data_IF_693853631862
#
_entry.id   IF_693853631862
#
_cell.length_a   1.000
_cell.length_b   1.000
_cell.length_c   1.000
_cell.angle_alpha   90.00
_cell.angle_beta   90.00
_cell.angle_gamma   90.00
#
_symmetry.space_group_name_H-M   'P 1'
#
loop_
_entity.id
_entity.type
_entity.pdbx_description
1 polymer ?
#
# COMPACT_ATOMS: atom_id res chain seq x y z
N UNK A 1 -59.32 -4.17 18.54
CA UNK A 1 -57.97 -3.86 18.35
C UNK A 1 -56.67 -4.39 19.33
N UNK A 2 -55.96 -5.19 18.79
CA UNK A 2 -54.60 -5.68 19.43
C UNK A 2 -54.05 -6.02 18.57
N UNK A 3 -52.69 -4.96 19.21
CA UNK A 3 -51.40 -5.23 19.30
C UNK A 3 -50.27 -6.51 19.12
N UNK A 4 -49.99 -6.94 18.77
CA UNK A 4 -49.07 -8.12 18.74
C UNK A 4 -47.54 -7.66 18.46
N UNK A 5 -46.73 -7.85 19.23
CA UNK A 5 -45.24 -7.29 19.59
C UNK A 5 -44.57 -7.92 19.32
N UNK A 6 -43.97 -8.74 18.37
CA UNK A 6 -42.74 -9.76 18.13
C UNK A 6 -41.58 -8.79 18.57
N UNK A 7 -40.57 -9.37 18.92
CA UNK A 7 -39.11 -9.14 18.88
C UNK A 7 -38.03 -9.86 17.43
N UNK A 8 -37.78 -8.37 16.83
CA UNK A 8 -36.83 -8.86 15.75
C UNK A 8 -35.53 -8.95 16.48
N UNK A 9 -34.78 -10.34 16.68
CA UNK A 9 -33.40 -10.25 17.09
C UNK A 9 -32.57 -9.87 15.67
N UNK A 10 -31.29 -9.55 16.30
CA UNK A 10 -30.39 -9.06 14.66
C UNK A 10 -29.46 -9.87 15.74
N UNK A 11 -29.44 -11.14 14.61
CA UNK A 11 -28.00 -12.10 14.26
C UNK A 11 -27.76 -11.03 13.32
N UNK A 12 -26.47 -10.29 13.63
CA UNK A 12 -25.62 -9.49 12.87
C UNK A 12 -24.13 -10.04 13.19
N UNK A 13 -23.22 -11.04 12.22
CA UNK A 13 -22.11 -11.16 12.58
C UNK A 13 -21.14 -9.84 12.01
N UNK A 14 -21.05 -9.07 13.11
CA UNK A 14 -19.78 -7.94 12.96
C UNK A 14 -18.58 -8.57 12.15
N UNK A 15 -18.42 -7.83 11.24
CA UNK A 15 -17.56 -7.89 10.37
C UNK A 15 -16.57 -6.76 10.83
N UNK A 16 -16.09 -6.99 11.65
CA UNK A 16 -14.98 -6.13 12.39
C UNK A 16 -14.47 -5.66 11.52
N UNK A 17 -14.29 -4.03 11.01
CA UNK A 17 -13.44 -3.42 10.30
C UNK A 17 -12.08 -3.20 10.58
N UNK A 18 -11.04 -3.67 9.71
CA UNK A 18 -9.63 -3.69 10.13
C UNK A 18 -9.52 -2.19 10.42
N UNK A 19 -8.26 -2.22 11.44
CA UNK A 19 -7.41 -0.85 12.34
C UNK A 19 -6.50 -0.57 11.64
N UNK A 20 -6.81 1.04 11.27
CA UNK A 20 -5.51 1.68 10.04
C UNK A 20 -4.13 1.42 11.20
N UNK A 21 -4.26 1.02 12.28
CA UNK A 21 -2.76 0.22 12.73
C UNK A 21 -1.98 -0.95 12.09
N UNK A 22 -2.82 -1.67 11.44
CA UNK A 22 -2.47 -3.12 10.74
C UNK A 22 -2.08 -2.71 9.85
N UNK A 23 -2.16 -1.14 9.10
CA UNK A 23 -1.35 -0.90 8.06
C UNK A 23 0.00 -0.29 8.05
N UNK A 24 1.01 -1.16 8.71
CA UNK A 24 2.40 -1.04 8.50
C UNK A 24 3.66 -1.23 7.42
N UNK A 25 4.46 0.27 7.65
CA UNK A 25 5.09 0.41 6.32
C UNK A 25 6.18 -0.57 6.23
N UNK A 26 6.54 -1.09 4.94
CA UNK A 26 7.53 -2.42 4.28
C UNK A 26 8.84 -1.78 5.39
N UNK A 27 9.35 -0.64 5.91
CA UNK A 27 10.63 -0.88 6.61
C UNK A 27 10.19 -1.04 8.24
N UNK A 28 9.04 -1.13 8.63
CA UNK A 28 8.78 -0.88 10.22
C UNK A 28 8.89 0.31 11.16
N UNK A 29 8.85 1.69 10.21
CA UNK A 29 8.93 3.02 10.84
C UNK A 29 7.94 3.81 10.51
N UNK A 30 6.49 2.91 9.82
CA UNK A 30 5.72 3.78 9.42
C UNK A 30 4.47 2.90 9.56
N UNK A 31 3.72 3.60 10.39
CA UNK A 31 2.04 3.20 10.63
C UNK A 31 0.73 4.22 10.25
N UNK A 32 0.03 3.65 9.35
CA UNK A 32 -1.34 4.67 8.78
C UNK A 32 -1.63 5.63 9.67
N UNK A 33 -2.33 5.24 10.85
CA UNK A 33 -2.97 5.61 11.68
C UNK A 33 -2.18 6.38 12.84
N UNK A 34 -0.96 6.63 12.82
CA UNK A 34 -0.13 7.39 13.49
C UNK A 34 0.23 8.52 12.45
N UNK A 35 0.76 8.67 11.21
CA UNK A 35 0.58 9.25 10.14
C UNK A 35 -0.44 10.53 9.92
N UNK A 36 -2.05 9.69 9.26
CA UNK A 36 -3.29 10.08 9.83
C UNK A 36 -3.05 10.78 10.97
N UNK A 37 -2.97 10.79 12.27
CA UNK A 37 -2.90 11.20 13.49
C UNK A 37 -2.34 12.58 13.32
N UNK A 38 -1.26 12.30 13.01
CA UNK A 38 -0.32 13.86 12.55
C UNK A 38 -0.62 14.51 11.51
N UNK A 39 -0.74 13.99 10.67
CA UNK A 39 -1.99 15.06 9.45
C UNK A 39 -2.88 15.79 9.96
N UNK A 40 -3.61 15.33 10.66
CA UNK A 40 -4.86 15.84 11.31
C UNK A 40 -4.51 16.95 12.13
N UNK A 41 -3.87 16.75 13.51
CA UNK A 41 -3.23 17.55 14.69
C UNK A 41 -2.24 18.39 14.54
N UNK A 42 -1.56 18.02 13.22
CA UNK A 42 -0.33 18.99 13.55
C UNK A 42 -0.19 19.26 11.84
N UNK A 43 -0.25 18.80 10.98
CA UNK A 43 -0.45 19.47 9.38
C UNK A 43 -1.66 20.63 9.09
N UNK A 44 -2.38 19.68 8.63
CA UNK A 44 -3.64 20.77 8.76
C UNK A 44 -3.84 21.95 9.58
N UNK A 45 -3.88 22.34 10.78
CA UNK A 45 -3.77 23.53 12.05
C UNK A 45 -3.05 24.51 11.27
N UNK A 46 -1.67 23.65 10.74
CA UNK A 46 -1.10 24.55 10.07
C UNK A 46 -1.50 26.41 9.25
N UNK A 47 -2.38 26.04 8.65
CA UNK A 47 -3.23 27.26 8.19
C UNK A 47 -3.98 28.21 8.83
N UNK A 48 -4.33 27.82 10.30
CA UNK A 48 -4.82 29.08 11.54
C UNK A 48 -3.59 29.23 12.14
N UNK A 49 -2.40 29.28 11.64
CA UNK A 49 -1.58 29.98 12.83
C UNK A 49 -1.41 31.47 12.35
N UNK A 50 -1.10 32.22 13.28
CA UNK A 50 -0.43 34.08 12.85
C UNK A 50 0.50 33.75 11.81
N UNK A 51 1.37 32.88 12.14
CA UNK A 51 2.61 32.94 10.54
C UNK A 51 2.63 32.66 9.70
N UNK A 52 1.49 32.27 9.51
CA UNK A 52 0.60 31.57 7.97
C UNK A 52 -0.07 32.90 7.44
N UNK A 53 -1.00 33.33 8.45
CA UNK A 53 -1.85 34.80 8.37
C UNK A 53 -0.49 35.74 7.70
N UNK A 54 0.72 35.97 8.60
CA UNK A 54 1.54 36.96 7.89
C UNK A 54 2.37 36.63 6.38
N UNK A 55 2.19 35.52 5.92
CA UNK A 55 2.44 35.11 4.54
C UNK A 55 1.77 36.45 3.17
N UNK A 56 0.58 36.71 3.35
CA UNK A 56 0.20 37.74 2.45
C UNK A 56 -0.67 36.74 1.98
N UNK A 57 -1.28 35.96 2.21
CA UNK A 57 -2.27 34.78 1.20
C UNK A 57 -3.86 34.98 2.37
N UNK A 58 -4.71 35.53 1.53
CA UNK A 58 -5.80 36.33 2.36
C UNK A 58 -6.88 34.43 2.28
N UNK A 59 -7.15 34.63 4.12
CA UNK A 59 -7.84 33.72 4.53
C UNK A 59 -9.41 34.35 4.92
N UNK A 60 -10.18 33.69 5.83
CA UNK A 60 -9.58 31.89 6.20
C UNK A 60 -9.64 30.99 5.41
N UNK A 61 -8.62 29.64 5.57
CA UNK A 61 -8.72 28.73 5.29
C UNK A 61 -9.46 27.26 5.55
N UNK A 62 -9.92 27.23 4.81
CA UNK A 62 -10.79 25.56 4.91
C UNK A 62 -9.35 24.71 4.72
N UNK A 63 -8.69 23.60 5.81
CA UNK A 63 -7.85 23.07 5.85
C UNK A 63 -8.53 21.49 5.61
N UNK A 64 -8.18 21.27 4.26
CA UNK A 64 -8.39 20.13 3.89
C UNK A 64 -7.20 18.51 3.42
N UNK A 65 -7.19 17.24 3.31
CA UNK A 65 -6.05 16.66 2.85
C UNK A 65 -6.99 15.35 1.83
N UNK A 66 -5.88 15.42 1.03
CA UNK A 66 -5.61 13.70 0.11
C UNK A 66 -4.81 13.48 0.06
N UNK A 67 -4.91 11.86 0.50
CA UNK A 67 -3.59 10.75 1.10
C UNK A 67 -3.85 9.78 -0.21
N UNK A 68 -3.06 10.28 -1.32
CA UNK A 68 -3.22 8.89 -2.47
C UNK A 68 -1.52 8.30 -2.14
N UNK A 69 -1.73 6.71 -1.96
CA UNK A 69 -0.94 5.65 -2.54
C UNK A 69 -1.04 4.16 -2.55
N UNK A 70 -0.59 3.50 -1.93
CA UNK A 70 -0.60 1.67 -1.90
C UNK A 70 -0.91 1.32 -1.01
N UNK A 71 -1.97 0.69 -0.71
CA UNK A 71 -1.74 -0.39 0.85
C UNK A 71 -1.15 -1.54 0.73
N UNK A 72 -0.64 -2.45 0.96
CA UNK A 72 -0.48 -3.53 0.28
C UNK A 72 -0.72 -4.14 1.80
N UNK A 73 -1.18 -5.76 0.68
CA UNK A 73 -1.91 -6.85 1.55
C UNK A 73 -1.19 -8.00 1.50
N UNK A 74 -1.18 -8.62 2.39
CA UNK A 74 -0.80 -10.55 1.78
C UNK A 74 -1.28 -11.37 1.08
N UNK A 75 -1.28 -11.59 0.00
CA UNK A 75 -1.03 -12.39 -0.77
C UNK A 75 -1.81 -13.31 -0.37
N UNK A 76 -3.24 -13.96 -0.97
CA UNK A 76 -4.42 -14.73 -0.36
C UNK A 76 -4.93 -14.39 0.49
N UNK A 77 -4.98 -13.34 1.57
CA UNK A 77 -5.69 -12.53 2.39
C UNK A 77 -6.43 -11.07 1.78
N UNK A 78 -8.23 -11.61 2.03
CA UNK A 78 -8.48 -10.31 1.46
C UNK A 78 -9.10 -9.19 3.16
N UNK A 79 -8.68 -8.84 3.87
CA UNK A 79 -8.98 -8.08 4.84
C UNK A 79 -10.26 -7.64 4.70
N UNK A 80 -11.10 -6.72 5.94
CA UNK A 80 -11.84 -6.03 5.76
C UNK A 80 -11.27 -4.65 5.65
N UNK A 81 -11.76 -3.43 5.11
CA UNK A 81 -11.59 -2.39 4.73
C UNK A 81 -11.39 -1.83 6.26
N UNK A 82 -10.29 -0.78 6.64
CA UNK A 82 -10.48 0.10 7.79
C UNK A 82 -12.02 1.30 7.12
N UNK A 83 -12.83 1.56 7.50
CA UNK A 83 -13.64 2.66 7.33
C UNK A 83 -13.45 4.09 6.85
N UNK A 84 -12.38 4.90 7.30
CA UNK A 84 -11.42 5.78 7.08
C UNK A 84 -10.65 5.46 5.00
N UNK A 85 -11.12 4.27 4.41
CA UNK A 85 -10.29 4.15 3.26
C UNK A 85 -11.16 4.22 2.49
N UNK A 86 -10.50 4.73 1.09
CA UNK A 86 -11.49 4.92 0.10
C UNK A 86 -11.54 2.93 -0.75
N UNK A 87 -12.77 2.74 -0.88
CA UNK A 87 -13.15 1.05 -1.29
C UNK A 87 -12.28 1.03 -2.78
N UNK A 88 -11.85 1.98 -3.52
CA UNK A 88 -11.14 2.36 -4.65
C UNK A 88 -9.45 2.42 -4.68
N UNK A 89 -8.85 2.41 -3.37
CA UNK A 89 -7.68 2.51 -3.21
C UNK A 89 -6.68 1.99 -3.96
N UNK A 90 -5.51 2.47 -3.72
CA UNK A 90 -4.50 1.63 -4.77
C UNK A 90 -4.03 0.33 -3.82
N UNK A 91 -4.22 -0.66 -4.48
CA UNK A 91 -4.13 -2.14 -3.45
C UNK A 91 -2.83 -2.72 -4.39
N UNK A 92 -1.71 -3.17 -3.56
CA UNK A 92 -0.50 -4.26 -3.62
C UNK A 92 -0.47 -5.28 -2.81
N UNK A 93 0.36 -6.33 -3.24
CA UNK A 93 0.48 -7.76 -2.43
C UNK A 93 1.90 -7.40 -1.69
N UNK A 94 1.92 -8.57 -1.04
CA UNK A 94 2.77 -8.80 -0.23
C UNK A 94 2.90 -10.28 -0.27
N UNK A 95 4.30 -11.06 -0.47
CA UNK A 95 4.97 -12.32 0.17
C UNK A 95 6.33 -12.22 0.90
N UNK A 96 6.29 -13.23 1.39
CA UNK A 96 7.50 -13.51 1.75
C UNK A 96 8.78 -13.88 0.99
N UNK A 97 10.01 -14.00 1.58
CA UNK A 97 11.05 -14.33 0.45
C UNK A 97 10.89 -15.90 0.07
N UNK A 98 10.70 -17.02 1.29
CA UNK A 98 10.37 -18.56 1.06
C UNK A 98 8.95 -18.81 0.42
N UNK A 99 8.30 -17.59 0.11
CA UNK A 99 6.58 -17.58 -0.81
C UNK A 99 6.91 -17.47 -2.16
N UNK A 100 8.16 -16.69 -2.44
CA UNK A 100 8.41 -15.63 -3.38
C UNK A 100 8.24 -16.51 -4.80
N UNK A 101 9.04 -17.52 -5.16
CA UNK A 101 9.28 -18.26 -5.97
C UNK A 101 8.10 -18.86 -6.30
N UNK A 102 7.18 -19.41 -5.52
CA UNK A 102 5.81 -20.25 -6.33
C UNK A 102 5.21 -19.04 -6.52
N UNK A 103 4.67 -17.93 -5.56
CA UNK A 103 3.98 -16.90 -6.25
C UNK A 103 4.59 -16.43 -7.38
N UNK A 104 5.73 -16.24 -7.35
CA UNK A 104 6.03 -15.70 -8.79
C UNK A 104 5.88 -16.52 -10.33
N UNK A 105 6.05 -18.30 -10.12
CA UNK A 105 5.86 -18.95 -10.95
C UNK A 105 3.95 -18.64 -11.48
N UNK A 106 3.18 -18.58 -10.43
CA UNK A 106 1.83 -18.63 -10.52
C UNK A 106 0.77 -17.27 -11.03
N UNK A 107 1.67 -15.85 -10.74
CA UNK A 107 1.60 -14.71 -10.83
C UNK A 107 1.86 -13.88 -12.42
N UNK A 108 2.91 -13.68 -12.59
CA UNK A 108 3.40 -13.02 -13.80
C UNK A 108 4.72 -13.77 -14.49
N UNK A 109 4.66 -13.34 -15.79
CA UNK A 109 5.58 -14.39 -16.55
C UNK A 109 6.67 -12.87 -16.50
N UNK A 110 6.66 -11.66 -16.29
CA UNK A 110 7.57 -10.55 -16.74
C UNK A 110 7.61 -9.80 -15.03
N UNK A 111 8.43 -9.40 -14.53
CA UNK A 111 8.94 -8.71 -13.17
C UNK A 111 10.04 -7.54 -13.36
N UNK A 112 9.90 -6.71 -12.39
CA UNK A 112 10.66 -5.52 -11.99
C UNK A 112 10.67 -5.31 -10.89
N UNK A 113 12.05 -4.87 -10.32
CA UNK A 113 12.22 -4.11 -9.50
C UNK A 113 11.64 -2.96 -9.67
N UNK A 114 11.21 -2.08 -8.82
CA UNK A 114 10.97 -0.82 -8.60
C UNK A 114 12.02 -0.22 -7.75
N UNK A 115 12.81 0.69 -8.29
CA UNK A 115 12.98 1.79 -7.42
C UNK A 115 12.33 2.70 -6.17
N UNK A 116 12.92 3.36 -5.47
CA UNK A 116 11.95 3.97 -4.74
C UNK A 116 11.43 5.29 -4.62
N UNK A 117 11.82 5.90 -6.33
CA UNK A 117 11.12 7.02 -6.62
C UNK A 117 9.87 6.38 -7.24
N UNK A 118 9.79 5.37 -7.72
CA UNK A 118 8.80 4.57 -8.79
C UNK A 118 7.79 4.23 -7.83
N UNK A 119 7.72 4.27 -6.75
CA UNK A 119 6.65 3.49 -5.85
C UNK A 119 5.51 4.28 -5.82
N UNK A 120 4.74 5.45 -5.90
CA UNK A 120 4.16 6.18 -5.96
C UNK A 120 2.94 5.89 -7.44
N UNK A 121 3.22 5.59 -8.19
CA UNK A 121 2.43 5.67 -9.57
C UNK A 121 2.91 4.61 -10.75
N UNK A 122 1.76 3.61 -11.28
CA UNK A 122 1.86 2.60 -12.32
C UNK A 122 2.56 3.71 -13.32
N UNK A 123 3.82 2.86 -13.76
CA UNK A 123 4.13 3.78 -15.38
C UNK A 123 3.77 3.35 -16.38
N UNK A 124 3.19 3.96 -17.40
CA UNK A 124 3.06 3.85 -18.67
C UNK A 124 4.28 3.76 -19.04
N UNK A 125 4.91 2.87 -20.08
CA UNK A 125 5.76 3.08 -20.76
C UNK A 125 6.05 4.17 -21.93
N UNK A 126 6.62 5.46 -21.30
CA UNK A 126 6.74 6.31 -22.26
C UNK A 126 8.88 6.54 -22.59
N UNK A 127 8.53 6.29 -23.77
CA UNK A 127 10.14 6.17 -24.52
C UNK A 127 10.99 6.78 -24.09
N UNK A 128 11.38 6.98 -22.95
CA UNK A 128 12.75 7.90 -22.69
C UNK A 128 14.19 6.73 -22.44
N UNK A 129 14.92 6.69 -23.30
CA UNK A 129 15.87 6.04 -23.20
C UNK A 129 16.85 5.97 -22.00
N UNK A 130 17.25 7.31 -21.17
CA UNK A 130 18.20 7.15 -20.12
C UNK A 130 17.77 6.20 -18.96
N UNK A 131 16.25 5.85 -18.57
CA UNK A 131 16.08 5.19 -18.02
C UNK A 131 16.24 3.16 -18.53
N UNK A 132 16.75 3.41 -19.32
CA UNK A 132 16.43 1.54 -20.02
C UNK A 132 17.11 0.94 -19.06
N UNK A 133 18.36 1.18 -18.33
CA UNK A 133 18.80 0.53 -16.67
C UNK A 133 18.12 0.09 -16.26
N UNK A 134 17.04 0.87 -15.57
CA UNK A 134 16.38 0.55 -14.51
C UNK A 134 15.04 -0.03 -14.73
N UNK A 135 14.95 -0.26 -15.85
CA UNK A 135 13.81 -1.53 -16.50
C UNK A 135 14.01 -2.39 -17.14
N UNK A 136 15.16 -2.95 -16.61
CA UNK A 136 15.30 -4.21 -17.06
C UNK A 136 15.23 -5.69 -16.21
N UNK A 137 14.07 -6.21 -17.15
CA UNK A 137 13.65 -7.50 -16.11
C UNK A 137 14.21 -8.27 -15.53
N UNK A 138 13.71 -8.85 -14.40
CA UNK A 138 14.69 -9.63 -13.06
C UNK A 138 13.98 -10.93 -13.58
N UNK A 139 14.73 -12.18 -13.83
CA UNK A 139 13.67 -13.54 -13.45
C UNK A 139 13.92 -13.68 -12.16
N UNK A 140 12.75 -14.44 -11.19
CA UNK A 140 12.55 -15.04 -10.36
C UNK A 140 13.64 -15.30 -9.34
N UNK A 141 14.23 -16.34 -9.57
CA UNK A 141 15.44 -16.59 -9.21
C UNK A 141 16.80 -15.82 -8.91
N UNK A 142 17.05 -14.64 -9.78
CA UNK A 142 17.52 -13.48 -9.47
C UNK A 142 17.70 -12.96 -8.28
N UNK A 143 16.34 -12.74 -8.56
CA UNK A 143 15.62 -11.68 -7.36
C UNK A 143 15.68 -12.40 -6.05
N UNK A 144 15.58 -13.84 -5.93
CA UNK A 144 16.01 -14.57 -4.80
C UNK A 144 17.35 -14.73 -4.22
N UNK A 145 18.17 -14.50 -4.73
CA UNK A 145 19.56 -14.36 -4.68
C UNK A 145 19.78 -13.05 -4.75
N UNK A 146 19.34 -12.09 -4.93
CA UNK A 146 19.76 -10.55 -4.57
C UNK A 146 19.14 -9.90 -3.41
N UNK A 147 17.60 -10.52 -3.16
CA UNK A 147 16.86 -10.38 -1.97
C UNK A 147 17.30 -11.16 -0.30
N UNK A 148 18.09 -12.09 -1.08
CA UNK A 148 19.21 -13.23 0.06
C UNK A 148 20.63 -12.02 0.95
N UNK A 149 20.91 -11.06 0.09
CA UNK A 149 21.74 -10.46 0.51
C UNK A 149 21.07 -8.64 0.88
N UNK A 150 19.77 -8.62 1.29
CA UNK A 150 19.62 -7.52 1.57
C UNK A 150 18.82 -7.59 2.87
N UNK A 151 18.78 -6.45 3.98
CA UNK A 151 17.83 -6.35 5.12
C UNK A 151 16.52 -6.12 4.64
N UNK A 152 16.19 -5.67 4.05
CA UNK A 152 15.16 -5.06 3.49
C UNK A 152 14.18 -5.85 2.51
N UNK A 153 13.07 -5.10 2.67
CA UNK A 153 11.62 -5.63 1.14
C UNK A 153 12.13 -5.08 0.23
N UNK A 154 12.10 -5.91 -0.74
CA UNK A 154 12.25 -5.27 -2.05
C UNK A 154 10.72 -5.13 -2.53
N UNK A 155 10.24 -3.75 -3.39
CA UNK A 155 9.07 -3.62 -4.52
C UNK A 155 9.02 -4.25 -5.88
N UNK A 156 8.47 -4.80 -6.35
CA UNK A 156 8.05 -5.87 -7.27
C UNK A 156 6.94 -5.21 -8.42
N UNK A 157 7.23 -4.84 -9.23
CA UNK A 157 6.08 -4.73 -10.28
C UNK A 157 6.07 -6.21 -11.19
N UNK A 158 4.52 -6.61 -11.05
CA UNK A 158 4.52 -7.61 -12.63
C UNK A 158 3.84 -7.49 -13.26
N UNK A 159 4.78 -7.36 -14.56
CA UNK A 159 4.22 -6.99 -15.92
C UNK A 159 3.09 -8.31 -16.75
N UNK A 160 2.70 -7.85 -17.88
CA UNK A 160 2.06 -8.67 -18.84
C UNK A 160 2.03 -7.78 -19.91
N UNK A 161 2.10 -8.60 -21.30
CA UNK A 161 2.06 -8.18 -22.70
C UNK A 161 0.79 -7.87 -23.20
N UNK A 162 0.07 -6.18 -23.62
CA UNK A 162 -0.97 -5.73 -24.14
C UNK A 162 -0.89 -6.39 -25.73
N UNK A 163 -2.41 -6.61 -26.39
CA UNK A 163 -2.35 -6.63 -27.65
C UNK A 163 -1.47 -6.06 -28.32
N UNK A 164 -0.15 -5.06 -28.04
CA UNK A 164 0.25 -4.87 -28.48
C UNK A 164 1.54 -5.13 -28.62
N UNK A 165 2.14 -6.31 -27.49
CA UNK A 165 3.09 -6.97 -27.07
C UNK A 165 3.55 -5.36 -26.56
N UNK A 166 3.32 -4.35 -25.93
CA UNK A 166 3.91 -3.58 -24.77
C UNK A 166 3.68 -4.13 -23.31
N UNK A 167 4.98 -4.44 -23.02
CA UNK A 167 4.73 -4.51 -20.97
C UNK A 167 3.75 -3.42 -20.33
N UNK A 168 2.86 -3.79 -19.66
CA UNK A 168 2.55 -3.06 -19.03
C UNK A 168 2.12 -3.86 -17.18
N UNK A 169 2.28 -2.78 -16.93
CA UNK A 169 2.25 -3.33 -14.74
C UNK A 169 0.92 -3.49 -15.02
N UNK A 170 0.46 -4.51 -14.14
CA UNK A 170 -1.19 -5.21 -13.38
C UNK A 170 -1.23 -5.24 -12.33
N UNK A 171 0.32 -5.36 -11.82
CA UNK A 171 0.06 -5.50 -9.87
C UNK A 171 1.66 -5.11 -9.63
N UNK A 172 1.75 -4.64 -8.33
CA UNK A 172 2.63 -4.61 -7.93
C UNK A 172 2.86 -4.85 -6.42
N UNK A 173 3.72 -5.27 -5.78
CA UNK A 173 3.76 -5.44 -4.07
C UNK A 173 5.55 -5.95 -3.91
N UNK A 174 5.56 -6.36 -2.48
CA UNK A 174 6.90 -6.46 -1.87
C UNK A 174 6.78 -7.63 -1.57
N UNK A 175 8.32 -8.37 -2.00
CA UNK A 175 8.82 -9.04 -1.36
C UNK A 175 9.84 -8.72 -0.22
N UNK A 176 9.16 -9.23 1.13
CA UNK A 176 9.45 -8.74 2.71
C UNK A 176 10.32 -10.14 2.92
N UNK A 177 11.40 -9.58 4.40
CA UNK A 177 11.82 -11.51 4.83
C UNK A 177 10.65 -12.09 5.54
N UNK A 178 11.38 -12.97 6.22
CA UNK A 178 10.33 -14.17 6.46
C UNK A 178 9.86 -13.58 7.75
N UNK A 179 10.51 -12.69 8.30
CA UNK A 179 10.11 -12.63 9.89
C UNK A 179 9.45 -11.23 9.58
N UNK A 180 9.70 -10.37 8.98
CA UNK A 180 8.93 -8.98 8.27
C UNK A 180 7.20 -9.37 8.99
N UNK A 181 6.36 -9.97 8.89
CA UNK A 181 4.90 -10.26 9.20
C UNK A 181 4.85 -9.90 10.48
N UNK A 182 5.75 -11.21 11.41
CA UNK A 182 5.54 -11.05 13.01
C UNK A 182 6.04 -9.67 13.77
N UNK A 183 7.29 -9.11 12.73
CA UNK A 183 7.65 -7.69 13.49
C UNK A 183 6.31 -6.98 12.98
N UNK A 184 6.15 -7.33 12.18
CA UNK A 184 4.67 -5.44 11.33
C UNK A 184 3.18 -6.17 12.41
N UNK A 185 3.29 -7.16 12.77
CA UNK A 185 2.30 -7.38 13.55
C UNK A 185 2.32 -6.67 15.37
N UNK A 186 3.79 -7.06 15.40
CA UNK A 186 3.85 -6.60 16.49
C UNK A 186 4.01 -5.38 16.99
N UNK A 187 4.34 -4.72 15.96
CA UNK A 187 4.47 -3.06 15.64
C UNK A 187 3.16 -2.22 15.56
N UNK A 188 1.99 -3.41 14.63
CA UNK A 188 0.57 -2.59 15.00
C UNK A 188 -0.19 -3.12 15.74
N UNK A 189 0.37 -3.56 16.94
CA UNK A 189 -0.44 -4.09 18.62
C UNK A 189 0.29 -2.51 20.10
N UNK A 190 1.12 -2.12 18.87
CA UNK A 190 1.87 -1.05 20.01
C UNK A 190 1.10 0.42 19.99
#
# INVERSE_FOLDING_TARGET
MSTLTAPLSPSASSLTSSQLSNYVGPNLKDRFDLKLAHLLSHQLPLSAREDFASTGYPGPWTPQMFVKGWLFYRHGETPANAVELDPAHGRGWWVTRSEWLDFAAAHAQHWRVLPRLEWLAPRRDDRDAEQAASRALIDPLTLTARSAQQTGPTMIAALAEDAAGRLVERSRGFVVPDEWPEQAQAYARQ
#
